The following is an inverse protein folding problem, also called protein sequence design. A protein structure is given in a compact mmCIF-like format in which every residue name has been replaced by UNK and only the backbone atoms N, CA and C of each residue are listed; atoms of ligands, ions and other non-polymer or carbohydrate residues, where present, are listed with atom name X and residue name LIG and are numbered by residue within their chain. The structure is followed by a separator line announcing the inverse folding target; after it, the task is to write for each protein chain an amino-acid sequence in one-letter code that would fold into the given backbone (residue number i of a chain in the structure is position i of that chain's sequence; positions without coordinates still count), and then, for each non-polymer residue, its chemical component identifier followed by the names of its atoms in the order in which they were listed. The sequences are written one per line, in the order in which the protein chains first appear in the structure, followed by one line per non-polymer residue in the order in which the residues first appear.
data_IF_552329088628
#
_entry.id   IF_552329088628
#
_cell.length_a   1.000
_cell.length_b   1.000
_cell.length_c   1.000
_cell.angle_alpha   90.00
_cell.angle_beta   90.00
_cell.angle_gamma   90.00
#
_symmetry.space_group_name_H-M   'P 1'
#
loop_
_entity.id
_entity.type
_entity.pdbx_description
1 polymer ?
#
# COMPACT_ATOMS: atom_id res chain seq x y z
N UNK A 1 16.95 -3.40 10.60
CA UNK A 1 17.77 -2.99 11.47
C UNK A 1 16.76 -1.69 12.38
N UNK A 2 17.13 -1.22 13.88
CA UNK A 2 16.28 -0.21 14.06
C UNK A 2 17.52 0.89 14.43
N UNK A 3 16.99 1.94 14.06
CA UNK A 3 17.83 3.26 14.57
C UNK A 3 16.28 4.17 14.99
N UNK A 4 17.58 5.04 16.27
CA UNK A 4 16.85 5.84 17.26
C UNK A 4 17.55 7.06 17.07
N UNK A 5 16.76 8.22 16.76
CA UNK A 5 16.70 10.04 17.44
C UNK A 5 16.08 10.70 17.95
N UNK A 6 16.93 11.64 19.32
CA UNK A 6 15.81 12.30 20.12
C UNK A 6 15.70 13.37 19.15
N UNK A 7 16.50 13.77 18.01
CA UNK A 7 16.40 15.22 17.43
C UNK A 7 16.07 15.12 16.06
N UNK A 8 16.03 13.54 14.86
CA UNK A 8 16.11 13.36 14.40
C UNK A 8 17.37 13.53 13.15
N UNK A 9 18.06 14.08 13.57
CA UNK A 9 19.15 14.15 13.01
C UNK A 9 20.78 13.14 12.97
N UNK A 10 20.81 13.12 14.29
CA UNK A 10 21.69 12.24 15.29
C UNK A 10 21.45 10.70 15.91
N UNK A 11 21.72 9.62 14.70
CA UNK A 11 20.74 8.15 14.29
C UNK A 11 21.94 7.25 15.30
N UNK A 12 21.60 6.61 16.33
CA UNK A 12 22.04 5.21 16.89
C UNK A 12 21.42 4.40 16.70
N UNK A 13 22.00 2.84 16.49
CA UNK A 13 21.88 1.83 16.69
C UNK A 13 20.29 1.58 17.88
N UNK A 14 19.38 1.29 16.97
CA UNK A 14 18.65 0.36 18.59
C UNK A 14 18.43 -0.97 18.41
N UNK A 15 19.05 -1.23 17.64
CA UNK A 15 19.17 -2.63 17.25
C UNK A 15 20.22 -2.80 15.55
N UNK A 16 21.06 -4.29 16.23
CA UNK A 16 21.77 -3.84 14.70
C UNK A 16 21.28 -4.90 14.01
N UNK A 17 20.69 -6.08 14.06
CA UNK A 17 20.37 -6.74 12.98
C UNK A 17 18.56 -6.65 12.91
N UNK A 18 18.21 -7.32 11.53
CA UNK A 18 17.11 -7.29 11.72
C UNK A 18 15.88 -7.67 12.27
N UNK A 19 15.29 -6.35 12.59
CA UNK A 19 14.20 -6.60 13.68
C UNK A 19 12.60 -7.20 13.68
N UNK A 20 12.64 -7.09 12.10
CA UNK A 20 11.80 -7.87 11.34
C UNK A 20 12.70 -8.29 9.70
N UNK A 21 12.60 -9.86 10.27
CA UNK A 21 13.58 -10.70 9.22
C UNK A 21 12.70 -11.19 8.64
N UNK A 22 12.94 -13.00 7.60
CA UNK A 22 12.34 -13.54 7.06
C UNK A 22 11.48 -14.36 7.70
N UNK A 23 11.95 -14.82 8.92
CA UNK A 23 11.54 -15.58 9.68
C UNK A 23 9.95 -14.99 10.42
N UNK A 24 9.49 -13.67 10.27
CA UNK A 24 8.37 -13.40 10.68
C UNK A 24 7.72 -12.78 8.92
N UNK A 25 7.68 -13.52 8.23
CA UNK A 25 7.44 -13.17 6.83
C UNK A 25 6.95 -14.69 6.79
N UNK A 26 5.02 -14.45 6.16
CA UNK A 26 4.16 -15.88 5.77
C UNK A 26 4.54 -16.10 4.93
N UNK A 27 4.83 -15.40 3.80
CA UNK A 27 5.02 -15.98 2.40
C UNK A 27 6.75 -16.18 2.25
N UNK A 28 7.69 -16.71 0.93
CA UNK A 28 8.68 -16.90 0.58
C UNK A 28 9.72 -15.55 0.50
N UNK A 29 8.61 -14.80 -0.54
CA UNK A 29 8.88 -13.59 -1.25
C UNK A 29 8.82 -12.47 -0.50
N UNK A 30 9.58 -11.55 -0.35
CA UNK A 30 9.19 -10.09 0.43
C UNK A 30 10.47 -9.41 -0.51
N UNK A 31 9.14 -8.35 -0.85
CA UNK A 31 10.39 -7.43 -1.78
C UNK A 31 10.56 -5.79 -0.68
N UNK A 32 11.51 -4.81 -1.07
CA UNK A 32 11.70 -3.79 -0.63
C UNK A 32 10.41 -3.13 -0.75
N UNK A 33 9.94 -2.51 -0.08
CA UNK A 33 8.49 -1.35 0.00
C UNK A 33 8.87 -0.11 0.93
N UNK A 34 8.22 0.89 0.23
CA UNK A 34 7.73 1.84 1.95
C UNK A 34 7.02 1.34 2.76
N UNK A 35 7.71 0.47 4.13
CA UNK A 35 6.20 0.30 5.28
C UNK A 35 5.66 1.44 6.11
N UNK A 36 4.92 1.25 6.09
CA UNK A 36 4.18 2.40 7.13
C UNK A 36 4.37 2.13 8.71
N UNK A 37 4.98 2.54 9.48
CA UNK A 37 5.42 2.28 10.81
C UNK A 37 4.93 3.18 11.90
N UNK A 38 4.07 3.18 12.46
CA UNK A 38 3.86 3.95 13.87
C UNK A 38 3.47 3.88 15.45
N UNK A 39 3.54 4.32 15.94
CA UNK A 39 2.86 4.45 17.60
C UNK A 39 1.50 4.15 17.75
N UNK A 40 0.59 3.22 17.32
CA UNK A 40 -0.69 3.32 17.39
C UNK A 40 -0.93 3.80 19.26
N UNK A 41 -1.71 5.17 19.57
CA UNK A 41 -2.33 5.49 20.34
C UNK A 41 -3.53 4.75 21.09
N UNK A 42 -4.57 4.01 19.88
CA UNK A 42 -5.44 3.05 20.24
C UNK A 42 -5.06 1.53 20.63
N UNK A 43 -3.85 1.02 20.34
CA UNK A 43 -3.76 -0.14 20.10
C UNK A 43 -2.44 -0.11 21.24
N UNK A 44 -1.76 1.28 21.73
CA UNK A 44 -0.69 1.09 22.14
C UNK A 44 0.02 -0.03 22.13
N UNK A 45 0.39 0.11 20.58
CA UNK A 45 1.56 -0.30 20.15
C UNK A 45 2.20 0.08 19.19
N UNK A 46 3.53 -0.50 18.59
CA UNK A 46 4.13 -0.03 17.46
C UNK A 46 3.29 -0.94 16.37
N UNK A 47 2.74 -0.22 15.80
CA UNK A 47 2.11 -1.07 14.48
C UNK A 47 3.13 -1.10 13.24
N UNK A 48 3.01 -1.97 12.62
CA UNK A 48 3.75 -1.80 10.94
C UNK A 48 3.03 -2.74 9.96
N UNK A 49 2.44 -1.82 9.03
CA UNK A 49 2.20 -2.34 7.43
C UNK A 49 3.36 -2.73 6.30
N UNK A 50 2.86 -3.43 5.66
CA UNK A 50 4.14 -3.96 5.00
C UNK A 50 4.12 -4.99 3.73
N UNK A 51 4.37 -4.79 2.54
CA UNK A 51 4.02 -5.33 1.92
C UNK A 51 4.69 -7.47 1.42
N UNK A 52 3.21 -7.99 1.56
CA UNK A 52 3.72 -9.19 1.20
C UNK A 52 3.65 -9.92 0.10
N UNK A 53 3.75 -11.46 -0.30
CA UNK A 53 3.23 -12.02 -1.30
C UNK A 53 1.96 -12.91 -1.08
N UNK A 54 0.95 -13.16 -1.45
CA UNK A 54 -0.23 -13.82 -1.51
C UNK A 54 -0.26 -14.82 -2.19
N UNK A 55 -0.60 -15.73 -1.86
CA UNK A 55 -0.98 -17.05 -2.97
C UNK A 55 -2.29 -17.24 -2.86
N UNK A 56 -3.02 -16.97 -4.11
CA UNK A 56 -4.76 -17.34 -3.44
C UNK A 56 -5.04 -18.10 -4.35
N UNK A 57 -4.39 -19.19 -5.28
CA UNK A 57 -4.94 -19.96 -6.17
C UNK A 57 -5.33 -19.12 -7.83
N UNK A 58 -5.38 -19.92 -8.65
CA UNK A 58 -5.94 -19.44 -9.38
C UNK A 58 -7.33 -18.78 -9.46
N UNK A 59 -8.46 -19.67 -9.38
CA UNK A 59 -9.70 -19.44 -8.83
C UNK A 59 -10.35 -18.25 -8.52
N UNK A 60 -9.87 -17.47 -7.76
CA UNK A 60 -9.30 -16.42 -7.13
C UNK A 60 -9.30 -15.19 -7.85
N UNK A 61 -7.90 -15.63 -8.90
CA UNK A 61 -7.68 -14.53 -9.65
C UNK A 61 -8.37 -13.84 -10.85
N UNK A 62 -8.62 -12.78 -10.77
CA UNK A 62 -8.93 -12.46 -12.33
C UNK A 62 -8.49 -12.82 -13.62
N UNK A 63 -9.48 -13.35 -14.55
CA UNK A 63 -8.80 -13.91 -15.86
C UNK A 63 -7.79 -13.08 -16.43
N UNK A 64 -6.35 -13.73 -16.71
CA UNK A 64 -5.29 -13.61 -17.05
C UNK A 64 -4.30 -13.17 -15.83
N UNK A 65 -4.49 -13.16 -14.55
CA UNK A 65 -3.74 -13.09 -13.79
C UNK A 65 -3.34 -14.19 -13.08
N UNK A 66 -1.65 -15.01 -13.14
CA UNK A 66 -1.13 -15.93 -12.26
C UNK A 66 0.10 -15.42 -11.48
N UNK A 67 0.25 -16.33 -10.94
CA UNK A 67 0.93 -16.69 -9.49
C UNK A 67 0.56 -15.98 -8.62
N UNK A 68 1.71 -14.85 -7.60
CA UNK A 68 1.69 -15.08 -6.15
C UNK A 68 1.16 -13.40 -6.24
N UNK A 69 0.18 -12.49 -5.80
CA UNK A 69 -0.53 -11.62 -5.52
C UNK A 69 0.50 -10.27 -4.31
N UNK A 70 0.48 -9.36 -5.00
CA UNK A 70 1.13 -8.52 -4.04
C UNK A 70 -0.31 -8.12 -2.90
N UNK A 71 0.46 -8.08 -1.98
CA UNK A 71 -1.10 -7.82 -0.41
C UNK A 71 -0.59 -7.29 0.57
N UNK A 72 -1.12 -6.57 1.37
CA UNK A 72 -0.85 -5.99 2.42
C UNK A 72 -0.83 -6.81 3.85
N UNK A 73 0.89 -6.84 3.78
CA UNK A 73 0.79 -7.63 5.85
C UNK A 73 0.58 -6.78 6.63
N UNK A 74 0.40 -7.33 8.02
CA UNK A 74 0.69 -6.51 9.39
C UNK A 74 1.51 -7.17 10.68
N UNK A 75 1.94 -6.51 11.33
CA UNK A 75 2.46 -7.06 12.66
C UNK A 75 2.57 -6.07 13.44
N UNK A 76 2.84 -5.80 14.75
CA UNK A 76 3.09 -5.32 15.75
C UNK A 76 3.96 -6.00 16.82
N UNK A 77 4.64 -4.36 17.64
CA UNK A 77 5.65 -4.71 18.14
C UNK A 77 5.23 -3.75 19.79
N UNK A 78 5.50 -4.03 21.30
CA UNK A 78 5.38 -3.04 22.47
C UNK A 78 6.86 -2.30 21.95
N UNK A 79 7.58 -2.67 21.70
CA UNK A 79 8.98 -2.09 22.35
C UNK A 79 9.74 -1.54 20.59
N UNK A 80 9.28 -2.09 19.41
CA UNK A 80 9.88 -1.36 18.15
C UNK A 80 10.90 -1.92 17.61
N UNK A 81 11.05 -3.49 18.96
CA UNK A 81 12.64 -4.26 18.76
C UNK A 81 11.66 -5.93 18.49
N UNK A 82 10.77 -6.34 19.54
CA UNK A 82 10.35 -7.30 19.48
C UNK A 82 8.97 -7.37 19.00
N UNK A 83 8.78 -8.04 17.45
CA UNK A 83 8.14 -8.05 16.49
C UNK A 83 7.50 -9.39 16.40
N UNK A 84 5.85 -9.31 16.19
CA UNK A 84 5.09 -10.70 16.51
C UNK A 84 5.61 -10.81 14.90
N UNK A 85 4.82 -12.33 14.59
CA UNK A 85 4.58 -13.06 12.75
C UNK A 85 3.78 -11.65 12.27
N UNK A 86 4.17 -11.30 10.89
CA UNK A 86 3.41 -11.06 9.70
C UNK A 86 2.17 -11.76 9.86
N UNK A 87 0.95 -11.23 9.46
CA UNK A 87 -0.40 -11.56 9.03
C UNK A 87 -1.07 -11.10 7.98
N UNK A 88 -1.43 -11.82 7.12
CA UNK A 88 -2.15 -11.00 6.15
C UNK A 88 -3.39 -10.18 6.64
N UNK A 89 -3.63 -9.01 5.94
CA UNK A 89 -4.59 -8.20 5.83
C UNK A 89 -5.71 -8.85 5.27
N UNK A 90 -7.00 -8.51 6.15
CA UNK A 90 -8.64 -9.23 5.59
C UNK A 90 -9.39 -7.52 4.67
N UNK A 91 -10.30 -8.19 4.02
CA UNK A 91 -11.09 -6.96 3.40
C UNK A 91 -12.42 -6.58 3.85
N UNK A 92 -13.21 -6.24 3.77
CA UNK A 92 -14.60 -5.68 3.69
C UNK A 92 -14.94 -4.86 2.59
N UNK A 93 -16.00 -5.35 1.75
CA UNK A 93 -16.46 -6.63 1.46
C UNK A 93 -15.26 -7.54 0.80
N UNK A 94 -15.47 -9.10 1.03
CA UNK A 94 -14.61 -9.41 -0.02
C UNK A 94 -14.13 -9.16 -1.47
N UNK A 95 -13.02 -8.59 -1.66
CA UNK A 95 -12.68 -8.22 -2.69
C UNK A 95 -11.49 -9.45 -3.65
N UNK A 96 -11.54 -9.24 -5.14
CA UNK A 96 -10.51 -10.05 -5.88
C UNK A 96 -9.20 -9.10 -5.60
N UNK A 97 -8.39 -10.15 -5.91
CA UNK A 97 -7.05 -9.73 -5.22
C UNK A 97 -6.59 -8.82 -6.09
N UNK A 98 -6.51 -7.42 -5.63
CA UNK A 98 -5.43 -6.60 -6.51
C UNK A 98 -3.88 -6.56 -6.12
N UNK A 99 -3.33 -6.18 -7.40
CA UNK A 99 -1.85 -6.30 -6.68
C UNK A 99 -1.63 -4.87 -6.10
N UNK A 100 -1.54 -4.96 -4.73
CA UNK A 100 -1.25 -3.84 -4.01
C UNK A 100 -0.23 -3.35 -3.56
N UNK A 101 0.51 -2.26 -3.88
CA UNK A 101 1.76 -1.99 -3.91
C UNK A 101 2.63 -1.47 -2.51
N UNK A 102 1.91 -0.30 -2.24
CA UNK A 102 2.14 0.41 -0.74
C UNK A 102 0.97 0.31 0.40
N UNK A 103 1.21 0.21 1.51
CA UNK A 103 0.67 -0.08 2.42
C UNK A 103 -0.25 1.75 2.32
N UNK A 104 0.08 2.61 2.90
CA UNK A 104 0.33 3.95 2.97
C UNK A 104 -1.04 3.96 4.53
N UNK A 105 -0.37 2.68 5.31
CA UNK A 105 -1.58 3.50 6.29
C UNK A 105 -1.30 4.29 7.55
N UNK A 106 -2.24 4.95 7.48
CA UNK A 106 -2.02 5.99 8.88
C UNK A 106 -2.86 6.00 9.59
N UNK A 107 -2.52 6.76 10.87
CA UNK A 107 -3.77 6.81 11.94
C UNK A 107 -4.10 8.63 11.43
N UNK A 108 -5.56 8.70 11.49
CA UNK A 108 -6.00 9.60 11.04
C UNK A 108 -6.36 11.09 12.10
N UNK A 109 -5.63 11.73 11.76
CA UNK A 109 -5.28 13.16 12.96
C UNK A 109 -5.74 13.17 13.77
N UNK A 110 -7.49 13.52 12.95
CA UNK A 110 -8.42 14.38 14.08
C UNK A 110 -9.33 12.60 14.84
N UNK A 111 -8.82 11.46 14.45
CA UNK A 111 -9.42 10.48 15.35
C UNK A 111 -8.71 9.25 15.13
N UNK A 112 -7.38 9.30 15.70
CA UNK A 112 -6.25 8.25 15.64
C UNK A 112 -6.69 6.68 16.20
N UNK A 113 -7.72 6.43 16.62
CA UNK A 113 -8.28 4.86 16.38
C UNK A 113 -9.29 4.57 15.03
N UNK A 114 -9.16 5.63 14.21
CA UNK A 114 -9.32 5.22 12.74
C UNK A 114 -7.64 4.77 11.72
N UNK A 115 -7.40 4.34 11.34
CA UNK A 115 -6.27 4.15 10.35
C UNK A 115 -6.91 4.17 8.63
N UNK A 116 -6.27 5.12 8.17
CA UNK A 116 -6.95 5.12 6.70
C UNK A 116 -5.66 5.13 5.27
N UNK A 117 -5.82 4.48 4.35
CA UNK A 117 -4.62 4.28 3.28
C UNK A 117 -5.62 4.22 1.79
N UNK A 118 -3.87 5.15 1.71
CA UNK A 118 -3.96 5.33 0.29
C UNK A 118 -3.18 3.99 -0.82
N UNK A 119 -3.11 3.42 -0.75
CA UNK A 119 -2.58 2.25 -2.15
C UNK A 119 -2.84 2.75 -3.28
N UNK A 120 -1.36 2.39 -3.59
CA UNK A 120 -1.50 1.91 -4.93
C UNK A 120 -1.73 0.81 -5.40
N UNK A 121 -3.47 0.59 -6.52
CA UNK A 121 -3.41 -0.95 -7.16
C UNK A 121 -3.00 -0.86 -8.21
N UNK A 122 -1.99 -2.23 -9.04
CA UNK A 122 -2.32 -2.24 -10.13
C UNK A 122 -3.40 -3.11 -10.70
N UNK A 123 -4.23 -2.57 -11.46
CA UNK A 123 -4.94 -3.56 -12.44
C UNK A 123 -4.17 -4.07 -13.83
N UNK A 124 -3.74 -4.77 -13.51
CA UNK A 124 -2.80 -5.88 -14.50
C UNK A 124 -4.23 -5.90 -15.90
N UNK A 125 -4.01 -5.92 -17.04
CA UNK A 125 -4.84 -6.04 -18.36
C UNK A 125 -5.74 -5.00 -18.16
N UNK A 126 -5.99 -4.05 -17.58
CA UNK A 126 -6.86 -2.95 -18.08
C UNK A 126 -6.31 -2.01 -19.30
N UNK A 127 -6.63 -2.58 -20.56
CA UNK A 127 -5.86 -1.95 -21.57
C UNK A 127 -6.74 -0.58 -21.64
N UNK A 128 -5.68 0.80 -21.14
CA UNK A 128 -6.10 2.17 -22.02
C UNK A 128 -5.92 2.47 -23.02
N UNK A 129 -4.91 1.85 -23.81
CA UNK A 129 -4.76 2.13 -25.12
C UNK A 129 -4.37 0.85 -26.09
N UNK A 130 -4.98 0.85 -27.01
CA UNK A 130 -4.24 0.08 -28.03
C UNK A 130 -2.50 -0.27 -27.99
N UNK A 131 -2.71 -1.59 -29.13
CA UNK A 131 -0.88 -1.68 -29.33
C UNK A 131 -0.32 -0.01 -30.12
N UNK A 132 -1.35 0.00 -31.24
CA UNK A 132 -0.95 1.39 -32.24
C UNK A 132 -1.05 2.41 -31.04
N UNK A 133 -2.12 2.78 -30.39
CA UNK A 133 -1.86 3.70 -29.86
C UNK A 133 -0.47 4.14 -28.49
N UNK A 134 -0.01 2.99 -28.24
CA UNK A 134 1.02 3.00 -27.43
C UNK A 134 2.33 3.30 -27.90
N UNK A 135 1.98 2.55 -29.63
CA UNK A 135 3.47 3.17 -30.10
C UNK A 135 3.25 3.69 -30.90
N UNK A 136 2.34 4.66 -31.22
CA UNK A 136 1.92 6.30 -31.41
C UNK A 136 2.83 7.24 -30.24
N UNK A 137 2.58 6.53 -28.64
CA UNK A 137 2.70 7.52 -27.65
C UNK A 137 4.06 7.14 -27.33
N UNK A 138 4.74 6.66 -28.07
CA UNK A 138 5.88 5.88 -27.56
C UNK A 138 5.83 4.97 -25.91
N UNK A 139 5.00 4.97 -25.68
CA UNK A 139 5.17 4.07 -24.30
C UNK A 139 5.78 2.70 -24.64
N UNK A 140 6.55 2.53 -23.36
CA UNK A 140 7.55 1.46 -23.43
C UNK A 140 6.75 -0.10 -22.97
N UNK A 141 7.41 -1.06 -24.28
CA UNK A 141 6.11 -2.54 -24.06
C UNK A 141 6.04 -3.21 -22.89
N UNK A 142 5.12 -3.57 -23.15
CA UNK A 142 4.06 -4.10 -21.87
C UNK A 142 3.98 -2.80 -20.79
N UNK A 143 4.22 -1.78 -20.37
CA UNK A 143 3.67 -0.51 -19.74
C UNK A 143 2.46 0.01 -19.96
N UNK A 144 2.01 -0.41 -21.03
CA UNK A 144 0.87 -0.30 -21.67
C UNK A 144 -0.93 -0.95 -20.97
N UNK A 145 -0.10 -2.41 -20.95
CA UNK A 145 -1.36 -3.13 -20.23
C UNK A 145 -1.49 -3.18 -18.95
N UNK A 146 -0.81 -2.09 -18.33
CA UNK A 146 -1.21 -2.18 -16.73
C UNK A 146 -1.89 -0.43 -16.64
N UNK A 147 -2.91 -0.31 -15.37
CA UNK A 147 -3.15 0.83 -15.15
C UNK A 147 -3.14 1.10 -13.75
N UNK A 148 -2.40 2.04 -13.04
CA UNK A 148 -2.16 2.61 -11.16
C UNK A 148 -3.59 3.05 -11.18
N UNK A 149 -4.04 2.78 -9.93
CA UNK A 149 -5.16 3.29 -9.34
C UNK A 149 -5.11 3.84 -7.89
N UNK A 150 -5.95 4.48 -7.52
CA UNK A 150 -5.59 5.18 -5.83
C UNK A 150 -6.90 4.34 -5.35
N UNK A 151 -6.88 3.40 -3.96
CA UNK A 151 -7.78 2.07 -3.63
C UNK A 151 -7.53 2.85 -2.27
N UNK A 152 -8.69 3.11 -1.52
CA UNK A 152 -9.09 4.01 -0.52
C UNK A 152 -9.58 3.03 0.76
N UNK A 153 -9.05 2.83 1.70
CA UNK A 153 -9.43 1.71 2.18
C UNK A 153 -9.22 2.10 3.87
N UNK A 154 -9.92 1.92 5.08
CA UNK A 154 -9.60 2.24 6.13
C UNK A 154 -9.70 0.80 7.34
N UNK A 155 -9.07 1.05 8.27
CA UNK A 155 -8.83 0.18 9.45
C UNK A 155 -9.43 0.90 10.70
N UNK A 156 -9.69 0.09 11.79
CA UNK A 156 -9.83 0.30 13.27
C UNK A 156 -9.11 -0.48 13.64
N UNK A 157 -7.41 -1.21 13.34
CA UNK A 157 -6.75 -1.62 13.90
C UNK A 157 -7.16 -3.26 13.45
N UNK A 158 -6.29 -4.22 14.28
CA UNK A 158 -6.26 -5.65 14.17
C UNK A 158 -6.08 -6.05 12.48
N UNK A 159 -6.52 -7.15 12.19
CA UNK A 159 -6.00 -7.36 10.78
C UNK A 159 -7.23 -7.37 9.69
N UNK A 160 -7.80 -6.50 9.87
CA UNK A 160 -8.91 -6.08 8.79
C UNK A 160 -9.16 -4.41 8.18
N UNK A 161 -9.35 -4.29 6.55
CA UNK A 161 -9.58 -3.36 6.19
C UNK A 161 -10.92 -3.26 5.72
N UNK A 162 -11.73 -2.05 5.41
CA UNK A 162 -12.54 -2.06 5.18
C UNK A 162 -12.57 -0.77 3.73
N UNK A 163 -12.93 -1.99 2.94
CA UNK A 163 -12.93 -0.91 1.27
C UNK A 163 -13.89 -0.60 1.26
N UNK A 164 -14.14 0.59 1.49
CA UNK A 164 -15.44 1.55 0.89
C UNK A 164 -16.23 1.14 -0.81
N UNK A 165 -15.14 1.59 -1.66
CA UNK A 165 -15.19 1.51 -2.55
C UNK A 165 -14.44 0.46 -3.72
N UNK A 166 -15.07 0.03 -4.30
CA UNK A 166 -14.47 -1.32 -5.35
C UNK A 166 -14.32 -0.82 -6.89
N UNK A 167 -14.39 0.37 -6.20
CA UNK A 167 -13.54 1.39 -7.69
C UNK A 167 -12.24 1.94 -7.20
N UNK A 168 -12.25 2.86 -7.97
CA UNK A 168 -10.36 3.88 -7.90
C UNK A 168 -11.65 4.81 -6.93
N UNK A 169 -10.84 5.09 -5.99
CA UNK A 169 -10.98 6.66 -5.35
C UNK A 169 -10.57 8.03 -5.73
N UNK A 170 -9.23 7.56 -6.45
CA UNK A 170 -8.81 9.09 -7.58
C UNK A 170 -8.62 8.23 -8.73
N UNK A 171 -9.46 8.81 -9.84
CA UNK A 171 -9.29 7.52 -11.12
C UNK A 171 -8.17 8.35 -11.99
N UNK A 172 -7.59 7.40 -12.74
CA UNK A 172 -6.52 8.41 -13.57
C UNK A 172 -7.05 8.78 -14.84
N UNK A 173 -7.40 9.85 -15.16
CA UNK A 173 -7.29 10.99 -16.14
C UNK A 173 -7.45 9.69 -17.48
N UNK A 174 -8.26 9.48 -18.47
CA UNK A 174 -8.16 8.81 -19.44
C UNK A 174 -7.26 9.74 -20.80
N UNK A 175 -6.84 10.41 -20.82
CA UNK A 175 -5.24 10.65 -21.66
C UNK A 175 -4.38 9.49 -21.82
N UNK A 176 -4.43 9.07 -22.39
CA UNK A 176 -3.26 7.77 -23.01
C UNK A 176 -2.26 8.03 -22.95
N UNK A 177 -1.89 8.85 -22.08
CA UNK A 177 -0.42 9.28 -21.59
C UNK A 177 0.18 9.59 -19.78
N UNK A 178 -1.32 9.73 -19.61
CA UNK A 178 -1.41 9.64 -17.87
C UNK A 178 -1.97 8.59 -16.94
N UNK A 179 -2.68 7.66 -17.79
CA UNK A 179 -3.62 6.01 -17.54
C UNK A 179 -2.00 5.13 -17.85
N UNK A 180 -0.56 5.17 -18.40
CA UNK A 180 0.24 4.02 -18.00
C UNK A 180 0.49 3.69 -16.37
N UNK A 181 1.43 3.01 -16.92
CA UNK A 181 1.99 2.64 -15.46
C UNK A 181 2.78 3.45 -14.58
N UNK A 182 2.34 3.77 -13.59
CA UNK A 182 3.19 4.69 -12.58
C UNK A 182 2.58 6.08 -12.56
N UNK A 183 1.88 6.52 -13.49
CA UNK A 183 1.48 8.26 -13.59
C UNK A 183 0.74 8.38 -12.38
N UNK A 184 -0.42 7.66 -12.01
CA UNK A 184 -1.00 7.85 -10.40
C UNK A 184 -0.53 7.03 -9.36
N UNK A 185 0.95 7.42 -8.59
CA UNK A 185 1.69 6.43 -7.57
C UNK A 185 1.20 6.99 -6.02
N UNK A 186 0.24 7.29 -5.01
CA UNK A 186 0.12 7.82 -3.87
C UNK A 186 1.51 7.51 -3.86
N UNK A 187 2.44 8.19 -3.21
CA UNK A 187 3.51 7.48 -2.53
C UNK A 187 3.71 7.94 -0.64
N UNK A 188 2.82 9.17 -0.21
CA UNK A 188 2.41 10.04 0.56
C UNK A 188 0.73 9.71 1.12
N UNK A 189 0.29 8.98 2.00
CA UNK A 189 -0.60 9.06 2.37
C UNK A 189 -2.08 10.50 3.17
N UNK A 190 -2.56 10.85 3.74
CA UNK A 190 -3.36 12.08 4.15
C UNK A 190 -2.46 12.86 5.00
N UNK A 191 -2.09 13.95 4.49
CA UNK A 191 -1.79 14.86 4.92
C UNK A 191 -2.72 16.03 5.37
N UNK A 192 -2.61 16.37 6.91
CA UNK A 192 -3.21 18.04 6.88
C UNK A 192 -3.16 18.92 6.98
N UNK A 193 -3.39 19.53 6.19
CA UNK A 193 -3.04 21.07 5.90
C UNK A 193 -3.58 22.22 6.64
N UNK A 194 -2.71 23.79 6.57
CA UNK A 194 -3.05 24.28 7.61
C UNK A 194 -4.05 25.24 7.28
N UNK A 195 -4.68 25.81 8.60
CA UNK A 195 -6.22 26.71 8.16
C UNK A 195 -6.42 27.55 6.75
N UNK A 196 -6.62 27.51 6.01
CA UNK A 196 -6.51 28.20 4.95
C UNK A 196 -6.33 28.01 3.35
N UNK A 197 -5.86 27.05 2.93
CA UNK A 197 -5.46 25.99 2.04
C UNK A 197 -6.36 25.08 1.55
N UNK A 198 -7.63 26.01 1.01
CA UNK A 198 -8.70 25.51 0.20
C UNK A 198 -8.02 25.26 -1.45
N UNK A 199 -8.02 23.69 -1.98
CA UNK A 199 -7.79 23.47 -3.40
C UNK A 199 -8.44 24.82 -4.05
N UNK A 200 -7.91 26.09 -5.17
CA UNK A 200 -8.25 26.31 -6.56
C UNK A 200 -9.48 25.60 -6.81
N UNK A 201 -10.62 25.53 -6.43
CA UNK A 201 -11.39 25.79 -7.68
C UNK A 201 -11.45 25.61 -8.87
N UNK A 202 -11.00 24.46 -10.26
CA UNK A 202 -10.81 24.87 -11.19
C UNK A 202 -12.57 25.44 -12.10
#
# INVERSE_FOLDING_TARGET
MALVSPDGIHWKYLATKPVIDKSLHPARNCDTCQSSVFWSQHEQCYVCYVRVWKNFGKERLRPGFTGDTRWIGRTTSPDFINWKPIRFMEYTPDAFPDQLYLPNTQPYVRAPHIYVAVTPGLSDHRLVITPEQAKALSVPKDAWRDTSDAIFMTSRGGFRYDRPFMSSFLRPAQAPKTGSLAAFFPVQGIVQTGPGTNCPSS
#
